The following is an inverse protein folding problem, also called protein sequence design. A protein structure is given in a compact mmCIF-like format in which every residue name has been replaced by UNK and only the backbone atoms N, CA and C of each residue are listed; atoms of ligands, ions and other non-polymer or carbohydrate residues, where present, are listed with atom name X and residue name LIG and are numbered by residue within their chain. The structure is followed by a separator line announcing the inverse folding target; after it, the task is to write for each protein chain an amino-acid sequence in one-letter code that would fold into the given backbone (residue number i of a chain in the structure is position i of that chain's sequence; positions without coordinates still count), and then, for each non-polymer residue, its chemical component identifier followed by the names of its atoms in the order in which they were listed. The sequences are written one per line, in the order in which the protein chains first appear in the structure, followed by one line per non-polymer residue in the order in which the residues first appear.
data_IF_336908734503
#
_entry.id   IF_336908734503
#
_cell.length_a   1.000
_cell.length_b   1.000
_cell.length_c   1.000
_cell.angle_alpha   90.00
_cell.angle_beta   90.00
_cell.angle_gamma   90.00
#
_symmetry.space_group_name_H-M   'P 1'
#
loop_
_entity.id
_entity.type
_entity.pdbx_description
1 polymer ?
#
# COMPACT_ATOMS: atom_id res chain seq x y z
N UNK A 1 -2.33 -4.58 -14.04
CA UNK A 1 -1.33 -4.62 -14.93
C UNK A 1 -0.77 -3.58 -15.18
N UNK A 2 0.31 -3.29 -15.88
CA UNK A 2 1.70 -2.32 -15.93
C UNK A 2 0.50 -1.59 -17.72
N UNK A 3 0.56 -0.56 -17.52
CA UNK A 3 -0.04 0.31 -19.17
C UNK A 3 0.80 -0.45 -20.23
N UNK A 4 1.98 -0.70 -19.77
CA UNK A 4 2.55 -0.93 -21.29
C UNK A 4 2.60 -2.49 -22.04
N UNK A 5 2.14 -2.91 -21.11
CA UNK A 5 1.45 -4.24 -21.60
C UNK A 5 0.20 -4.46 -22.21
N UNK A 6 -0.74 -3.83 -21.18
CA UNK A 6 -2.04 -3.49 -22.56
C UNK A 6 -1.45 -2.81 -23.84
N UNK A 7 -1.08 -1.71 -23.77
CA UNK A 7 -1.11 -0.74 -24.96
C UNK A 7 -0.07 -2.37 -25.98
N UNK A 8 0.62 -3.19 -25.57
CA UNK A 8 1.14 -4.13 -26.26
C UNK A 8 0.26 -5.16 -26.81
N UNK A 9 -0.77 -5.38 -26.10
CA UNK A 9 -1.16 -6.61 -26.31
C UNK A 9 -2.73 -5.87 -27.14
N UNK A 10 -3.29 -4.82 -26.98
CA UNK A 10 -4.05 -4.24 -27.97
C UNK A 10 -3.42 -3.61 -29.20
N UNK A 11 -2.40 -4.08 -29.77
CA UNK A 11 -1.58 -2.89 -30.60
C UNK A 11 -1.80 -1.98 -31.12
N UNK A 12 -2.21 -0.96 -30.00
CA UNK A 12 -2.26 0.40 -30.46
C UNK A 12 -1.06 0.73 -29.95
N UNK A 13 -0.75 1.91 -31.41
CA UNK A 13 0.30 2.63 -31.28
C UNK A 13 0.60 3.66 -30.20
N UNK A 14 1.45 3.99 -29.62
CA UNK A 14 1.66 5.63 -28.97
C UNK A 14 1.20 6.67 -29.95
N UNK A 15 1.78 6.62 -30.94
CA UNK A 15 1.47 7.83 -31.94
C UNK A 15 -0.14 8.47 -32.19
N UNK A 16 -0.74 9.31 -31.46
CA UNK A 16 -1.97 9.93 -31.91
C UNK A 16 -2.98 9.70 -32.55
N UNK A 17 -4.13 9.61 -31.95
CA UNK A 17 -5.84 9.43 -32.44
C UNK A 17 -6.54 8.20 -32.36
N UNK A 18 -5.91 7.16 -31.84
CA UNK A 18 -6.83 6.43 -31.35
C UNK A 18 -7.49 5.65 -29.51
N UNK A 19 -8.90 6.33 -30.08
CA UNK A 19 -9.90 6.26 -28.84
C UNK A 19 -9.17 5.99 -27.24
N UNK A 20 -9.17 7.33 -26.97
CA UNK A 20 -8.15 6.82 -25.35
C UNK A 20 -8.93 5.99 -24.21
N UNK A 21 -8.30 5.05 -23.67
CA UNK A 21 -8.37 4.51 -22.53
C UNK A 21 -8.74 5.21 -21.63
N UNK A 22 -10.09 4.67 -20.79
CA UNK A 22 -10.54 5.30 -19.42
C UNK A 22 -9.63 4.64 -18.82
N UNK A 23 -8.81 4.73 -18.02
CA UNK A 23 -8.28 3.39 -17.22
C UNK A 23 -8.57 3.80 -15.84
N UNK A 24 -8.94 3.41 -14.74
CA UNK A 24 -9.69 3.79 -13.81
C UNK A 24 -9.22 3.00 -12.44
N UNK A 25 -9.27 3.00 -11.32
CA UNK A 25 -8.76 2.01 -10.18
C UNK A 25 -10.04 1.38 -9.83
N UNK A 26 -10.22 0.50 -9.67
CA UNK A 26 -11.28 -0.34 -8.75
C UNK A 26 -11.81 -1.16 -8.03
N UNK A 27 -12.04 -1.86 -7.44
CA UNK A 27 -12.38 -2.95 -6.32
C UNK A 27 -13.08 -4.21 -6.62
N UNK A 28 -13.35 -5.19 -6.91
CA UNK A 28 -13.59 -6.36 -6.96
C UNK A 28 -14.09 -7.27 -5.86
N UNK A 29 -15.34 -7.03 -5.31
CA UNK A 29 -15.74 -7.88 -4.27
C UNK A 29 -15.55 -9.41 -4.35
N UNK A 30 -15.50 -9.99 -3.31
CA UNK A 30 -15.81 -11.58 -3.15
C UNK A 30 -15.04 -12.72 -4.07
N UNK A 31 -13.75 -11.46 -4.84
CA UNK A 31 -12.42 -12.63 -5.56
C UNK A 31 -11.57 -12.55 -4.94
N UNK A 32 -10.19 -13.16 -4.65
CA UNK A 32 -8.95 -13.15 -4.18
C UNK A 32 -8.16 -13.26 -5.64
N UNK A 33 -6.93 -12.80 -5.24
CA UNK A 33 -5.90 -12.94 -6.03
C UNK A 33 -4.65 -14.08 -5.42
N UNK A 34 -4.52 -15.07 -6.35
CA UNK A 34 -3.88 -16.17 -5.55
C UNK A 34 -2.65 -16.43 -6.69
N UNK A 35 -1.27 -16.74 -5.94
CA UNK A 35 -0.50 -17.11 -6.90
C UNK A 35 -0.73 -18.60 -8.00
N UNK A 36 -0.69 -18.82 -8.88
CA UNK A 36 0.04 -19.72 -9.46
C UNK A 36 1.10 -20.49 -9.42
N UNK A 37 1.10 -21.91 -9.58
CA UNK A 37 2.26 -22.52 -9.10
C UNK A 37 3.14 -22.46 -10.47
N UNK A 38 4.27 -22.82 -11.01
CA UNK A 38 4.97 -22.47 -11.72
C UNK A 38 4.80 -21.67 -12.60
N UNK A 39 4.17 -20.29 -12.68
CA UNK A 39 3.80 -19.56 -13.25
C UNK A 39 3.98 -18.12 -12.67
N UNK A 40 4.39 -17.07 -13.34
CA UNK A 40 4.80 -15.22 -12.79
C UNK A 40 3.36 -14.39 -12.87
N UNK A 41 2.29 -15.50 -13.06
CA UNK A 41 1.11 -14.43 -13.11
C UNK A 41 0.30 -14.94 -12.17
N UNK A 42 -0.66 -13.84 -11.61
CA UNK A 42 -1.52 -14.42 -10.54
C UNK A 42 -2.73 -14.93 -11.06
N UNK A 43 -3.32 -15.82 -10.31
CA UNK A 43 -5.25 -16.15 -10.79
C UNK A 43 -6.08 -15.63 -9.97
N UNK A 44 -7.37 -15.45 -10.56
CA UNK A 44 -8.12 -14.55 -9.60
C UNK A 44 -9.62 -15.80 -9.47
N UNK A 45 -9.63 -15.97 -8.41
CA UNK A 45 -10.59 -17.12 -7.92
C UNK A 45 -11.73 -16.48 -6.87
N UNK A 46 -13.44 -17.12 -6.97
CA UNK A 46 -14.41 -16.36 -5.78
C UNK A 46 -13.94 -17.07 -4.46
N UNK A 47 -14.11 -16.00 -3.83
CA UNK A 47 -13.66 -16.34 -2.03
C UNK A 47 -15.06 -17.12 -1.69
N UNK A 48 -14.34 -18.10 -0.61
CA UNK A 48 -15.02 -18.71 -0.36
C UNK A 48 -16.23 -17.65 1.03
N UNK A 49 -17.62 -17.78 0.64
CA UNK A 49 -17.92 -17.62 1.78
C UNK A 49 -18.04 -17.84 3.78
N UNK A 50 -16.97 -17.51 4.12
CA UNK A 50 -16.77 -17.84 5.37
C UNK A 50 -18.06 -16.58 5.92
N UNK A 51 -19.47 -17.27 6.03
CA UNK A 51 -20.30 -16.68 6.89
C UNK A 51 -20.24 -16.04 8.13
N UNK A 52 -19.05 -16.29 8.99
CA UNK A 52 -18.89 -15.99 10.17
C UNK A 52 -17.38 -14.64 10.14
N UNK A 53 -17.32 -14.24 9.22
CA UNK A 53 -15.56 -13.66 9.28
C UNK A 53 -16.01 -11.81 8.10
N UNK A 54 -16.61 -10.75 9.24
CA UNK A 54 -16.56 -9.51 8.77
C UNK A 54 -15.61 -9.34 7.67
N UNK A 55 -14.67 -9.84 7.55
CA UNK A 55 -13.65 -9.43 6.57
C UNK A 55 -14.10 -10.28 4.77
N UNK A 56 -14.70 -9.57 4.52
CA UNK A 56 -15.10 -9.35 2.36
C UNK A 56 -13.86 -9.62 1.83
N UNK A 57 -13.48 -10.48 1.30
CA UNK A 57 -12.42 -10.58 0.29
C UNK A 57 -12.07 -9.32 -0.87
N UNK A 58 -11.60 -8.61 -1.41
CA UNK A 58 -11.19 -7.69 -2.66
C UNK A 58 -9.98 -7.79 -2.93
N UNK A 59 -10.23 -7.65 -4.42
CA UNK A 59 -9.05 -7.43 -5.36
C UNK A 59 -9.06 -5.79 -5.90
N UNK A 60 -7.98 -5.08 -5.17
CA UNK A 60 -7.40 -3.79 -5.71
C UNK A 60 -7.16 -4.50 -7.84
N UNK A 61 -7.70 -3.27 -8.49
CA UNK A 61 -7.29 -3.62 -9.85
C UNK A 61 -7.44 -2.45 -10.31
N UNK A 62 -7.91 -2.48 -12.00
CA UNK A 62 -8.37 -1.59 -12.66
C UNK A 62 -8.91 -1.64 -14.33
N UNK A 63 -10.19 -0.68 -13.72
CA UNK A 63 -11.26 -0.79 -15.02
C UNK A 63 -10.95 0.02 -16.17
N UNK A 64 -10.76 -1.23 -17.35
CA UNK A 64 -10.47 0.02 -18.61
C UNK A 64 -11.80 -0.15 -19.94
N UNK A 65 -12.17 0.99 -19.49
CA UNK A 65 -13.35 1.29 -20.64
C UNK A 65 -12.72 1.68 -21.85
N UNK A 66 -13.73 1.89 -22.96
CA UNK A 66 -13.63 2.25 -24.22
C UNK A 66 -12.98 1.38 -24.80
N UNK A 67 -12.84 0.11 -24.86
CA UNK A 67 -12.54 -1.01 -25.41
C UNK A 67 -13.10 -1.80 -26.73
N UNK A 68 -12.79 -1.48 -27.97
CA UNK A 68 -13.34 -2.30 -28.97
C UNK A 68 -13.52 -3.83 -29.06
N UNK A 69 -14.15 -4.36 -30.02
CA UNK A 69 -14.81 -5.58 -30.24
C UNK A 69 -13.77 -6.28 -30.60
N UNK A 70 -12.10 -5.24 -31.37
CA UNK A 70 -11.25 -6.07 -32.29
C UNK A 70 -10.24 -6.14 -30.59
N UNK A 71 -10.15 -5.39 -29.68
CA UNK A 71 -9.12 -4.84 -28.11
C UNK A 71 -9.99 -6.12 -27.48
N UNK A 72 -11.13 -6.76 -27.89
CA UNK A 72 -11.85 -7.34 -26.46
C UNK A 72 -10.93 -9.10 -27.01
N UNK A 73 -10.80 -9.00 -28.78
CA UNK A 73 -10.59 -10.52 -28.88
C UNK A 73 -8.99 -10.81 -28.88
N UNK A 74 -8.36 -9.40 -28.84
CA UNK A 74 -6.96 -9.65 -28.56
C UNK A 74 -6.56 -9.99 -26.85
N UNK A 75 -7.41 -9.57 -26.10
CA UNK A 75 -6.97 -10.07 -24.88
C UNK A 75 -7.77 -11.41 -24.37
N UNK A 76 -8.88 -11.54 -25.46
CA UNK A 76 -9.30 -12.94 -24.84
C UNK A 76 -8.32 -14.00 -25.34
N UNK A 77 -7.42 -13.90 -26.47
CA UNK A 77 -6.14 -14.76 -27.33
C UNK A 77 -4.92 -14.54 -26.28
N UNK A 78 -4.80 -13.02 -25.69
CA UNK A 78 -3.41 -13.22 -24.76
C UNK A 78 -3.95 -13.97 -23.55
N UNK A 79 -4.91 -14.09 -22.86
CA UNK A 79 -5.70 -14.75 -21.48
C UNK A 79 -5.32 -16.56 -22.09
N UNK A 80 -5.79 -16.42 -23.04
CA UNK A 80 -5.67 -17.73 -23.44
C UNK A 80 -7.29 -18.59 -23.08
N UNK A 81 -6.66 -20.31 -22.85
CA UNK A 81 -7.84 -21.13 -22.34
C UNK A 81 -7.52 -20.95 -20.65
N UNK A 82 -6.85 -20.42 -19.84
CA UNK A 82 -6.60 -20.61 -18.52
C UNK A 82 -7.49 -19.49 -17.77
N UNK A 83 -7.96 -18.30 -18.45
CA UNK A 83 -8.71 -17.81 -18.06
C UNK A 83 -10.70 -17.54 -18.69
N UNK A 84 -11.40 -17.28 -17.72
CA UNK A 84 -12.83 -17.39 -18.01
C UNK A 84 -12.92 -15.91 -18.08
N UNK A 85 -13.31 -15.28 -19.12
CA UNK A 85 -14.37 -14.21 -19.54
C UNK A 85 -15.72 -14.14 -18.90
N UNK A 86 -15.67 -13.47 -17.22
CA UNK A 86 -17.12 -13.99 -16.65
C UNK A 86 -17.26 -12.30 -16.61
N UNK A 87 -18.87 -12.07 -16.63
CA UNK A 87 -19.41 -10.59 -15.95
C UNK A 87 -19.32 -10.38 -14.78
N UNK A 88 -18.83 -9.44 -14.25
CA UNK A 88 -18.20 -9.46 -12.72
C UNK A 88 -19.14 -8.05 -12.45
N UNK A 89 -19.23 -7.47 -11.23
CA UNK A 89 -19.59 -6.17 -10.91
C UNK A 89 -18.27 -5.52 -9.61
N UNK A 90 -17.90 -4.50 -10.33
CA UNK A 90 -16.59 -3.75 -9.38
C UNK A 90 -17.09 -2.40 -9.31
N UNK A 91 -16.46 -1.86 -8.08
CA UNK A 91 -16.75 -0.70 -7.14
C UNK A 91 -16.03 0.28 -8.21
N UNK A 92 -15.73 1.62 -8.86
CA UNK A 92 -15.07 2.43 -9.43
C UNK A 92 -14.36 3.09 -8.36
N UNK A 93 -13.00 3.14 -7.92
CA UNK A 93 -12.82 4.35 -7.04
C UNK A 93 -12.47 5.61 -7.49
N UNK A 94 -12.43 6.43 -7.10
CA UNK A 94 -12.31 7.85 -7.59
C UNK A 94 -10.91 7.96 -7.25
N UNK A 95 -10.03 8.58 -8.10
CA UNK A 95 -8.52 8.83 -7.80
C UNK A 95 -8.74 9.45 -6.51
N UNK A 96 -8.00 8.57 -5.47
CA UNK A 96 -7.50 10.11 -4.58
C UNK A 96 -6.31 10.85 -5.31
N UNK A 97 -6.42 12.25 -5.33
CA UNK A 97 -5.39 13.22 -5.73
C UNK A 97 -3.85 12.82 -5.60
N UNK A 98 -3.11 12.18 -6.21
CA UNK A 98 -2.16 11.60 -6.67
C UNK A 98 -0.75 11.84 -5.66
N UNK A 99 -1.12 11.50 -3.93
CA UNK A 99 0.60 12.02 -3.36
C UNK A 99 1.05 11.11 -4.16
N UNK A 100 2.02 11.88 -4.46
CA UNK A 100 3.41 11.52 -5.50
C UNK A 100 4.09 10.86 -4.91
N UNK A 101 4.31 9.84 -5.76
CA UNK A 101 5.73 8.69 -5.39
C UNK A 101 6.29 8.80 -3.88
N UNK A 102 6.29 8.11 -2.97
CA UNK A 102 7.16 8.39 -2.22
C UNK A 102 8.95 8.09 -2.25
N UNK A 103 9.61 9.28 -3.15
CA UNK A 103 10.69 9.56 -3.07
C UNK A 103 11.20 9.66 -1.28
N UNK A 104 11.44 9.46 -0.82
CA UNK A 104 11.81 9.34 0.66
C UNK A 104 13.39 10.90 0.41
N UNK A 105 11.71 11.54 0.23
CA UNK A 105 12.53 13.06 0.78
C UNK A 105 12.76 13.42 1.69
N UNK A 106 13.47 13.67 2.77
CA UNK A 106 13.44 13.72 3.95
C UNK A 106 13.32 15.54 4.45
N UNK A 107 12.12 15.75 4.47
CA UNK A 107 11.59 16.68 4.68
C UNK A 107 12.14 17.26 5.82
N UNK A 108 13.25 17.64 5.84
CA UNK A 108 13.95 18.84 7.30
C UNK A 108 12.91 19.50 7.51
N UNK A 109 12.08 19.18 8.50
CA UNK A 109 11.78 20.96 9.09
C UNK A 109 12.66 21.20 10.34
N UNK A 110 13.14 22.04 10.48
CA UNK A 110 13.76 22.69 11.58
C UNK A 110 12.75 23.57 12.53
N UNK A 111 12.37 22.31 13.43
CA UNK A 111 11.23 22.78 14.25
C UNK A 111 11.46 22.15 16.04
N UNK A 112 12.64 21.18 16.02
CA UNK A 112 12.74 20.35 17.29
C UNK A 112 14.50 21.38 18.03
N UNK A 113 14.02 22.14 18.56
CA UNK A 113 14.98 22.61 19.26
C UNK A 113 14.23 22.29 20.88
N UNK A 114 14.77 21.38 21.92
CA UNK A 114 13.78 20.80 23.29
C UNK A 114 13.82 19.71 23.57
N UNK A 115 14.48 19.05 22.67
CA UNK A 115 14.08 16.98 23.13
C UNK A 115 15.74 16.94 23.36
N UNK A 116 16.72 17.55 23.13
CA UNK A 116 18.19 17.59 23.70
C UNK A 116 18.54 17.86 24.75
N UNK A 117 18.54 19.10 25.26
CA UNK A 117 18.32 20.21 26.31
C UNK A 117 17.84 19.57 27.86
N UNK A 118 16.92 18.61 27.86
CA UNK A 118 16.53 18.04 28.82
C UNK A 118 16.54 16.87 29.37
N UNK A 119 17.39 15.98 28.73
CA UNK A 119 18.34 14.90 28.99
C UNK A 119 19.67 15.33 29.22
N UNK A 120 20.12 16.16 28.84
CA UNK A 120 21.29 16.55 29.44
C UNK A 120 20.86 17.40 30.80
N UNK A 121 20.29 17.98 31.42
CA UNK A 121 19.64 18.37 32.86
C UNK A 121 19.48 17.74 33.65
N UNK A 122 18.95 16.01 32.97
CA UNK A 122 19.22 15.38 34.05
C UNK A 122 20.56 14.57 34.18
N UNK A 123 21.36 14.67 33.56
CA UNK A 123 22.87 13.84 34.04
C UNK A 123 23.75 15.05 35.05
N UNK A 124 23.32 16.23 35.27
CA UNK A 124 24.18 17.22 36.41
C UNK A 124 23.39 17.93 37.10
N UNK A 125 23.48 16.40 38.61
CA UNK A 125 22.78 16.28 40.15
C UNK A 125 23.07 15.51 40.74
N UNK A 126 24.47 14.97 40.64
CA UNK A 126 24.98 13.96 41.76
C UNK A 126 25.78 14.77 42.24
N UNK A 127 26.03 15.72 43.29
CA UNK A 127 26.81 15.98 44.38
C UNK A 127 26.27 16.45 45.68
N UNK A 128 25.67 15.96 46.26
CA UNK A 128 25.19 16.33 47.32
C UNK A 128 24.77 15.39 48.61
N UNK A 129 25.47 14.58 48.78
CA UNK A 129 25.82 13.64 50.52
C UNK A 129 26.32 14.55 51.48
N UNK A 130 25.83 15.47 51.91
CA UNK A 130 26.35 16.04 53.29
C UNK A 130 25.07 15.85 53.92
N UNK A 131 25.72 14.69 55.34
CA UNK A 131 25.20 14.20 56.27
C UNK A 131 26.27 15.46 57.01
N UNK A 132 25.76 15.79 58.25
CA UNK A 132 26.09 16.16 59.88
C UNK A 132 25.30 16.88 60.43
N UNK A 133 24.90 16.43 61.56
CA UNK A 133 24.46 16.79 62.90
C UNK A 133 23.72 15.95 63.47
N UNK A 134 24.23 15.17 64.45
CA UNK A 134 24.18 15.26 66.16
C UNK A 134 23.14 14.23 66.95
N UNK A 135 23.39 13.56 67.65
CA UNK A 135 24.10 13.43 68.83
C UNK A 135 23.97 12.06 69.58
N UNK A 136 24.84 11.82 70.32
CA UNK A 136 25.29 10.94 71.04
C UNK A 136 26.68 10.85 72.04
N UNK A 137 26.41 11.01 73.10
CA UNK A 137 27.47 11.19 74.32
C UNK A 137 27.12 9.78 74.91
N UNK A 138 28.16 9.22 74.89
CA UNK A 138 28.75 8.20 76.30
C UNK A 138 30.00 7.67 76.29
N UNK A 139 30.69 7.89 77.59
CA UNK A 139 32.11 7.48 77.66
C UNK A 139 32.40 6.35 77.87
N UNK A 140 34.12 5.69 77.51
CA UNK A 140 34.33 5.08 77.87
C UNK A 140 36.14 5.43 79.01
N UNK A 141 35.70 4.28 79.90
CA UNK A 141 37.18 3.58 80.76
C UNK A 141 36.41 2.79 81.69
#
# INVERSE_FOLDING_TARGET
MAPQILNRVLQRTTSSQQHELDVKPALLHGYERRRVKEADYPGIIPSPSSSNSSNTSSVLGTLVSNLTSSDIVHLDRFEGPEYLKKPVKVRVLREPVSVGGRREVSVAKPGGEHLRDVLDAASVGEAGGKGEGQEGEEVDA
#
